data_IF_603875497446
#
_entry.id   IF_603875497446
#
_cell.length_a   1.000
_cell.length_b   1.000
_cell.length_c   1.000
_cell.angle_alpha   90.00
_cell.angle_beta   90.00
_cell.angle_gamma   90.00
#
_symmetry.space_group_name_H-M   'P 1'
#
loop_
_entity.id
_entity.type
_entity.pdbx_description
1 polymer ?
#
# COMPACT_ATOMS: atom_id res chain seq x y z
N UNK A 1 6.30 3.23 17.91
CA UNK A 1 5.41 2.13 19.15
C UNK A 1 5.56 1.12 18.20
N UNK A 2 5.33 -0.52 19.44
CA UNK A 2 4.86 -1.51 18.45
C UNK A 2 3.52 -1.47 19.25
N UNK A 3 2.44 -2.32 18.21
CA UNK A 3 1.34 -2.59 18.64
C UNK A 3 1.34 -4.31 17.98
N UNK A 4 1.43 -4.97 19.50
CA UNK A 4 1.02 -6.63 19.23
C UNK A 4 -0.20 -6.85 19.68
N UNK A 5 -0.78 -7.14 18.14
CA UNK A 5 -2.28 -7.17 18.21
C UNK A 5 -2.53 -8.66 17.95
N UNK A 6 -3.17 -9.43 18.76
CA UNK A 6 -3.41 -10.94 18.77
C UNK A 6 -4.50 -11.59 18.12
N UNK A 7 -4.48 -11.96 17.12
CA UNK A 7 -5.43 -12.61 16.15
C UNK A 7 -5.88 -13.53 15.65
N UNK A 8 -6.96 -14.12 15.53
CA UNK A 8 -7.14 -15.39 14.92
C UNK A 8 -7.14 -15.82 13.51
N UNK A 9 -6.14 -16.73 12.78
CA UNK A 9 -5.97 -16.95 11.26
C UNK A 9 -7.30 -17.29 11.09
N UNK A 10 -8.13 -16.86 10.07
CA UNK A 10 -9.19 -17.43 9.87
C UNK A 10 -10.68 -17.21 10.46
N UNK A 11 -10.50 -16.16 11.32
CA UNK A 11 -11.75 -15.28 11.84
C UNK A 11 -12.91 -15.31 11.25
N UNK A 12 -14.27 -16.08 11.39
CA UNK A 12 -15.25 -15.66 11.07
C UNK A 12 -15.67 -16.82 9.18
N UNK A 13 -14.37 -17.19 9.30
CA UNK A 13 -14.64 -18.63 8.21
C UNK A 13 -15.19 -19.97 8.38
N UNK A 14 -15.65 -20.15 10.47
CA UNK A 14 -15.84 -21.40 10.89
C UNK A 14 -14.79 -22.13 11.09
N UNK A 15 -15.33 -23.47 11.66
CA UNK A 15 -14.22 -23.99 12.20
C UNK A 15 -13.08 -25.20 11.38
N UNK A 16 -13.64 -24.95 9.76
CA UNK A 16 -13.06 -25.36 9.09
C UNK A 16 -11.44 -24.42 8.79
N UNK A 17 -11.46 -23.27 9.23
CA UNK A 17 -10.08 -22.03 8.57
C UNK A 17 -9.68 -21.76 10.16
N UNK A 18 -10.90 -21.29 10.66
CA UNK A 18 -10.17 -20.13 11.95
C UNK A 18 -9.36 -21.60 12.83
N UNK A 19 -7.92 -21.15 13.26
CA UNK A 19 -6.78 -21.73 13.66
C UNK A 19 -6.64 -23.11 13.02
N UNK A 20 -6.82 -22.89 12.35
CA UNK A 20 -6.19 -24.26 12.04
C UNK A 20 -5.19 -24.71 10.71
N UNK A 21 -4.09 -23.73 10.59
CA UNK A 21 -2.80 -23.89 9.99
C UNK A 21 -3.55 -23.64 8.67
N UNK A 22 -3.91 -23.61 7.83
CA UNK A 22 -4.96 -23.78 6.99
C UNK A 22 -3.45 -23.52 5.83
N UNK A 23 -3.02 -24.89 4.84
CA UNK A 23 -1.55 -24.71 4.07
C UNK A 23 -2.50 -23.74 2.46
N UNK A 24 -1.43 -22.79 2.32
CA UNK A 24 -2.08 -22.22 1.08
C UNK A 24 -2.89 -23.43 0.15
N UNK A 25 -2.43 -24.66 0.09
CA UNK A 25 -3.34 -25.41 -0.90
C UNK A 25 -5.08 -25.35 -0.46
N UNK A 26 -5.60 -25.04 0.65
CA UNK A 26 -6.95 -24.60 1.16
C UNK A 26 -7.26 -23.03 0.06
N UNK A 27 -7.44 -23.18 -1.30
CA UNK A 27 -7.47 -22.19 -1.92
C UNK A 27 -9.30 -22.07 -2.08
N UNK A 28 -10.13 -22.74 -1.80
CA UNK A 28 -11.33 -22.30 -1.71
C UNK A 28 -12.53 -23.13 -0.54
N UNK A 29 -12.65 -22.15 -0.62
CA UNK A 29 -14.02 -21.90 0.60
C UNK A 29 -15.05 -23.51 0.13
N UNK A 30 -15.90 -24.13 1.12
CA UNK A 30 -17.12 -24.76 1.06
C UNK A 30 -17.90 -24.32 1.05
N UNK A 31 -19.18 -24.17 0.18
CA UNK A 31 -20.49 -23.95 0.31
C UNK A 31 -20.64 -23.41 1.61
N UNK A 32 -20.67 -24.22 3.01
CA UNK A 32 -20.98 -24.32 3.89
C UNK A 32 -20.15 -23.08 5.13
N UNK A 33 -19.37 -23.14 4.68
CA UNK A 33 -17.98 -21.75 5.36
C UNK A 33 -18.52 -20.10 4.35
N UNK A 34 -18.56 -20.30 2.77
CA UNK A 34 -19.31 -19.07 2.53
C UNK A 34 -20.95 -19.01 2.81
N UNK A 35 -21.70 -19.79 3.31
CA UNK A 35 -22.93 -19.55 4.16
C UNK A 35 -23.05 -18.35 5.89
N UNK A 36 -21.81 -19.51 6.68
CA UNK A 36 -21.34 -18.80 7.49
C UNK A 36 -20.99 -17.72 7.76
N UNK A 37 -19.99 -17.43 6.48
CA UNK A 37 -19.19 -16.11 6.71
C UNK A 37 -20.52 -14.85 6.10
N UNK A 38 -21.03 -15.06 5.13
CA UNK A 38 -22.31 -14.44 4.97
C UNK A 38 -23.50 -13.96 5.80
N UNK A 39 -23.95 -14.76 6.96
CA UNK A 39 -24.26 -14.61 7.67
C UNK A 39 -23.57 -13.96 8.90
N UNK A 40 -22.54 -14.22 9.24
CA UNK A 40 -21.88 -13.64 10.01
C UNK A 40 -21.56 -11.51 9.69
N UNK A 41 -21.38 -11.48 8.42
CA UNK A 41 -21.65 -10.27 8.12
C UNK A 41 -22.69 -9.34 7.96
N UNK A 42 -23.55 -10.55 8.16
CA UNK A 42 -25.46 -9.67 7.87
C UNK A 42 -25.55 -9.50 6.48
N UNK A 43 -24.71 -9.90 5.52
CA UNK A 43 -25.11 -10.18 3.72
C UNK A 43 -26.25 -10.80 3.41
N UNK A 44 -27.22 -9.46 2.88
CA UNK A 44 -28.68 -10.00 2.62
C UNK A 44 -28.52 -11.16 1.07
N UNK A 45 -27.60 -11.78 0.97
CA UNK A 45 -27.45 -12.88 0.03
C UNK A 45 -28.19 -13.61 0.08
N UNK A 46 -29.05 -14.37 -0.56
CA UNK A 46 -29.60 -15.79 -0.50
C UNK A 46 -28.59 -17.13 -0.43
N UNK A 47 -29.32 -18.36 -0.21
CA UNK A 47 -28.22 -19.41 -0.31
C UNK A 47 -28.20 -19.78 -2.04
N UNK A 48 -29.58 -19.96 -2.46
CA UNK A 48 -29.63 -19.92 -3.96
C UNK A 48 -28.67 -19.16 -4.96
N UNK A 49 -28.53 -18.28 -4.35
CA UNK A 49 -27.62 -17.18 -5.46
C UNK A 49 -26.03 -17.65 -4.74
N UNK A 50 -25.97 -18.16 -3.59
CA UNK A 50 -24.47 -18.82 -3.48
C UNK A 50 -24.25 -20.19 -3.65
N UNK A 51 -25.37 -21.12 -4.11
CA UNK A 51 -25.13 -21.95 -4.70
C UNK A 51 -25.45 -22.05 -6.17
N UNK A 52 -25.89 -21.36 -7.09
CA UNK A 52 -25.94 -20.58 -8.13
C UNK A 52 -24.56 -20.87 -9.00
N UNK A 53 -23.27 -20.78 -8.15
CA UNK A 53 -21.81 -20.34 -8.42
C UNK A 53 -20.99 -20.48 -6.99
N UNK A 54 -20.58 -21.85 -6.28
CA UNK A 54 -19.98 -21.31 -5.28
C UNK A 54 -18.51 -21.00 -5.69
N UNK A 55 -18.36 -21.02 -6.85
CA UNK A 55 -16.70 -20.56 -7.11
C UNK A 55 -16.53 -18.80 -7.09
N UNK A 56 -17.87 -18.15 -7.40
CA UNK A 56 -18.29 -16.93 -7.76
C UNK A 56 -19.09 -16.16 -7.30
N UNK A 57 -19.50 -16.37 -5.93
CA UNK A 57 -20.57 -15.52 -5.16
C UNK A 57 -20.81 -14.33 -5.54
N UNK A 58 -21.74 -13.53 -5.37
CA UNK A 58 -21.80 -12.22 -6.45
C UNK A 58 -21.37 -11.06 -5.42
N UNK A 59 -20.95 -10.06 -5.71
CA UNK A 59 -20.38 -9.10 -4.49
C UNK A 59 -21.73 -8.17 -4.30
N UNK A 60 -21.45 -7.86 -2.91
CA UNK A 60 -22.35 -6.84 -2.04
C UNK A 60 -22.01 -5.80 -1.90
N UNK A 61 -22.88 -4.82 -2.66
CA UNK A 61 -23.04 -3.39 -2.50
C UNK A 61 -24.42 -2.71 -2.08
N UNK A 62 -24.37 -2.42 -0.61
CA UNK A 62 -25.72 -2.03 0.24
C UNK A 62 -26.15 -0.41 -0.61
N UNK A 63 -25.51 0.13 -1.21
CA UNK A 63 -25.72 1.73 -2.01
C UNK A 63 -25.46 2.64 -1.26
N UNK A 64 -25.42 3.92 -2.25
CA UNK A 64 -24.71 5.05 -1.61
C UNK A 64 -25.36 5.54 -0.25
N UNK A 65 -26.64 5.47 -0.21
CA UNK A 65 -27.82 5.71 0.92
C UNK A 65 -27.68 4.44 2.29
N UNK A 66 -26.97 3.95 2.27
CA UNK A 66 -27.23 2.73 3.20
C UNK A 66 -26.60 3.81 4.25
N UNK A 67 -26.86 3.22 5.71
CA UNK A 67 -26.06 4.28 6.54
C UNK A 67 -24.39 3.86 6.78
N UNK A 68 -23.88 2.58 7.09
CA UNK A 68 -22.43 2.27 7.06
C UNK A 68 -21.91 2.83 5.67
N UNK A 69 -22.54 2.68 4.71
CA UNK A 69 -21.49 4.09 3.21
C UNK A 69 -21.40 5.23 3.59
N UNK A 70 -22.97 5.46 4.29
CA UNK A 70 -22.08 7.36 3.83
C UNK A 70 -21.32 7.98 5.97
N UNK A 71 -21.33 6.86 7.06
CA UNK A 71 -20.41 6.85 8.05
C UNK A 71 -18.89 6.44 7.17
N UNK A 72 -19.04 5.66 6.51
CA UNK A 72 -17.63 5.43 6.42
C UNK A 72 -16.84 6.35 5.22
N UNK A 73 -18.00 6.71 4.26
CA UNK A 73 -17.30 7.92 3.56
C UNK A 73 -16.95 9.28 4.61
N UNK A 74 -17.84 9.65 5.30
CA UNK A 74 -17.74 10.35 6.04
C UNK A 74 -16.44 10.91 6.89
N UNK A 75 -16.12 9.48 7.69
CA UNK A 75 -14.87 8.86 8.25
C UNK A 75 -13.85 9.17 7.55
N UNK A 76 -13.64 8.97 6.18
CA UNK A 76 -12.83 9.32 5.11
C UNK A 76 -12.30 10.41 4.93
N UNK A 77 -13.57 11.28 4.62
CA UNK A 77 -13.34 12.90 4.65
C UNK A 77 -12.75 13.67 5.86
N UNK A 78 -13.25 13.09 7.27
CA UNK A 78 -12.40 13.92 8.09
C UNK A 78 -10.99 13.69 8.31
N UNK A 79 -10.42 12.54 7.60
CA UNK A 79 -9.10 11.79 8.17
C UNK A 79 -8.46 11.60 6.71
N UNK A 80 -9.27 13.27 5.76
CA UNK A 80 -7.82 13.17 4.58
C UNK A 80 -8.39 12.58 3.41
N UNK A 81 -9.38 12.34 2.81
CA UNK A 81 -9.53 11.46 2.24
C UNK A 81 -9.15 10.06 1.90
N UNK A 82 -8.96 9.12 0.51
CA UNK A 82 -9.25 7.98 0.34
C UNK A 82 -7.61 7.55 1.01
N UNK A 83 -7.12 6.16 1.59
CA UNK A 83 -5.69 5.81 1.41
C UNK A 83 -5.95 4.31 0.84
N UNK A 84 -4.90 3.67 0.69
CA UNK A 84 -3.37 3.95 -0.20
C UNK A 84 -3.72 5.06 -1.49
N UNK A 85 -3.47 5.86 -1.50
CA UNK A 85 -3.30 7.02 -2.74
C UNK A 85 -1.81 7.05 -3.37
N UNK A 86 -1.39 6.71 -4.63
CA UNK A 86 -0.17 7.09 -5.40
C UNK A 86 -0.39 8.43 -6.04
N UNK A 87 0.47 9.77 -5.32
CA UNK A 87 0.43 10.95 -6.35
C UNK A 87 1.83 10.53 -7.49
N UNK A 88 0.57 10.95 -8.69
CA UNK A 88 1.72 11.39 -9.80
C UNK A 88 2.44 12.43 -10.09
N UNK A 89 1.98 13.60 -9.78
CA UNK A 89 2.85 15.21 -9.13
C UNK A 89 3.88 15.32 -8.83
N UNK A 90 4.40 15.61 -9.08
CA UNK A 90 5.73 15.96 -8.13
C UNK A 90 6.31 17.59 -8.05
N UNK A 91 7.07 17.84 -7.23
CA UNK A 91 7.61 19.54 -7.33
C UNK A 91 8.86 19.32 -8.47
N UNK A 92 9.04 20.40 -9.39
CA UNK A 92 9.73 20.19 -10.12
C UNK A 92 10.93 20.86 -9.11
N UNK A 93 12.15 20.11 -9.64
CA UNK A 93 13.44 20.04 -9.07
C UNK A 93 14.11 21.00 -10.27
N UNK A 94 14.50 22.04 -9.58
CA UNK A 94 15.54 22.75 -10.18
C UNK A 94 17.25 22.30 -9.99
N UNK A 95 17.79 21.22 -11.17
CA UNK A 95 19.17 21.19 -10.74
C UNK A 95 20.25 22.23 -10.80
N UNK A 96 21.09 22.03 -10.05
CA UNK A 96 22.52 22.83 -10.09
C UNK A 96 22.60 23.05 -11.70
N UNK A 97 23.27 24.18 -12.00
CA UNK A 97 23.83 24.45 -13.79
C UNK A 97 25.48 23.76 -13.71
N UNK A 98 25.76 23.64 -15.12
CA UNK A 98 27.10 22.47 -15.56
C UNK A 98 27.62 23.43 -14.58
N UNK A 99 28.59 24.42 -13.83
CA UNK A 99 29.64 25.08 -13.09
C UNK A 99 29.66 23.71 -11.78
N UNK A 100 28.83 23.73 -11.30
CA UNK A 100 28.62 22.75 -10.11
C UNK A 100 29.47 21.36 -10.37
N UNK A 101 29.28 20.75 -11.83
CA UNK A 101 29.65 19.77 -12.33
C UNK A 101 31.20 19.86 -12.88
N UNK A 102 31.56 20.81 -13.38
CA UNK A 102 32.66 20.98 -14.15
C UNK A 102 33.92 20.55 -13.54
N UNK A 103 34.18 21.04 -12.08
CA UNK A 103 35.39 20.45 -11.10
C UNK A 103 35.35 18.76 -11.34
N UNK A 104 34.19 18.18 -10.92
CA UNK A 104 34.38 16.41 -11.28
C UNK A 104 34.44 15.76 -12.55
N UNK A 105 33.75 16.75 -13.53
CA UNK A 105 33.88 16.36 -15.31
C UNK A 105 35.70 17.00 -15.52
N UNK A 106 36.26 17.44 -14.96
CA UNK A 106 38.05 17.87 -15.73
C UNK A 106 38.53 16.54 -14.90
N UNK A 107 38.26 15.17 -14.01
CA UNK A 107 38.75 14.59 -13.89
C UNK A 107 39.97 15.21 -12.80
N UNK A 108 40.62 14.30 -11.87
CA UNK A 108 41.54 14.41 -11.37
C UNK A 108 43.07 14.64 -11.59
N UNK A 109 43.25 15.01 -12.91
CA UNK A 109 44.14 15.32 -13.47
C UNK A 109 45.48 13.99 -13.30
N UNK A 110 46.64 14.69 -12.46
CA UNK A 110 47.65 13.86 -12.12
C UNK A 110 47.39 12.74 -11.15
N UNK A 111 46.79 13.19 -9.80
CA UNK A 111 46.24 12.15 -9.44
C UNK A 111 44.87 11.09 -9.11
N UNK A 112 45.31 10.38 -8.92
CA UNK A 112 44.46 8.90 -8.48
C UNK A 112 43.62 9.48 -7.58
N UNK A 113 41.89 8.77 -7.70
CA UNK A 113 40.86 9.55 -6.77
C UNK A 113 40.03 8.13 -7.48
N UNK A 114 39.76 7.22 -5.93
CA UNK A 114 38.95 6.49 -6.03
C UNK A 114 37.15 6.96 -6.24
N UNK A 115 36.32 5.64 -7.27
CA UNK A 115 35.10 6.55 -7.03
C UNK A 115 34.69 6.87 -5.84
N UNK A 116 34.28 6.56 -4.37
CA UNK A 116 33.61 7.15 -3.25
C UNK A 116 34.36 8.51 -3.17
N UNK A 117 35.78 9.01 -3.08
CA UNK A 117 36.08 10.37 -3.20
C UNK A 117 35.49 11.46 -4.27
N UNK A 118 35.00 10.62 -5.52
CA UNK A 118 34.73 11.60 -6.34
C UNK A 118 33.15 11.37 -5.88
N UNK A 119 32.44 10.52 -5.70
CA UNK A 119 31.15 11.06 -5.16
C UNK A 119 30.76 11.67 -3.81
N UNK A 120 31.82 11.80 -2.77
CA UNK A 120 31.70 13.09 -1.92
C UNK A 120 32.04 14.33 -2.51
N UNK A 121 33.05 14.38 -3.34
CA UNK A 121 33.40 16.06 -4.29
C UNK A 121 32.64 16.51 -4.73
N UNK A 122 31.40 15.81 -5.45
CA UNK A 122 30.28 15.53 -6.13
C UNK A 122 29.02 16.52 -4.92
N UNK A 123 28.99 15.54 -4.19
CA UNK A 123 28.05 15.92 -2.98
C UNK A 123 28.39 17.08 -2.07
N UNK A 124 29.66 17.57 -2.00
CA UNK A 124 29.58 18.80 -1.17
C UNK A 124 29.81 19.98 -2.26
N UNK A 125 29.68 19.86 -3.55
CA UNK A 125 29.34 21.06 -4.17
C UNK A 125 27.88 21.19 -4.87
N UNK A 126 26.84 19.69 -4.48
CA UNK A 126 25.71 19.63 -5.07
C UNK A 126 24.88 20.84 -3.49
N UNK A 127 25.46 20.07 -2.24
CA UNK A 127 25.26 20.82 -0.64
C UNK A 127 25.68 22.28 -1.17
N UNK A 128 26.88 22.85 -1.31
CA UNK A 128 26.61 24.51 -1.48
C UNK A 128 26.22 25.20 -2.48
N UNK A 129 25.31 24.45 -3.49
CA UNK A 129 24.65 25.04 -4.39
C UNK A 129 23.35 25.94 -3.54
N UNK A 130 23.26 27.41 -3.88
CA UNK A 130 22.15 28.03 -2.96
C UNK A 130 20.50 27.46 -3.02
N UNK A 131 20.13 26.84 -4.41
CA UNK A 131 18.98 26.73 -4.58
C UNK A 131 18.71 25.18 -4.42
N UNK A 132 19.78 24.34 -4.72
CA UNK A 132 19.53 22.92 -4.21
C UNK A 132 19.99 22.03 -3.30
N UNK A 133 20.59 22.98 -2.84
CA UNK A 133 21.56 22.10 -1.30
C UNK A 133 20.85 22.09 -0.22
N UNK A 134 19.77 22.74 -0.22
CA UNK A 134 18.70 22.54 1.42
C UNK A 134 18.00 21.43 0.88
N UNK A 135 17.64 20.55 0.27
CA UNK A 135 16.51 19.24 0.00
C UNK A 135 17.25 18.23 0.24
#
# INVERSE_FOLDING_TARGET
TVILAHTIKGYGLGSGFAGRNATHQMKKLKIDELKTLRDSLHIPITDEQLEADPYLPPYYNPGPKDEAIQYMLERRRQLGGFVPERRSTHTKLTLPGDKVYETLAKGPGTQEVATPMALVRLFKDLVKDKDFGHR
#
